data_IF_554519644087
#
_entry.id   IF_554519644087
#
_cell.length_a   1.000
_cell.length_b   1.000
_cell.length_c   1.000
_cell.angle_alpha   90.00
_cell.angle_beta   90.00
_cell.angle_gamma   90.00
#
_symmetry.space_group_name_H-M   'P 1'
#
loop_
_entity.id
_entity.type
_entity.pdbx_description
1 polymer ?
#
# COMPACT_ATOMS: atom_id res chain seq x y z
N UNK A 1 10.79 3.68 -10.52
CA UNK A 1 11.44 2.33 -9.85
C UNK A 1 11.02 0.93 -10.87
N UNK A 2 9.86 0.24 -10.28
CA UNK A 2 8.80 -0.82 -11.50
C UNK A 2 9.87 -0.74 -12.60
N UNK A 3 9.42 0.18 -13.40
CA UNK A 3 9.73 -0.15 -15.43
C UNK A 3 10.70 0.17 -15.52
N UNK A 4 11.90 0.44 -14.25
CA UNK A 4 13.29 0.22 -14.71
C UNK A 4 13.38 -0.86 -14.35
N UNK A 5 13.52 -1.20 -13.10
CA UNK A 5 13.76 -2.78 -12.85
C UNK A 5 13.28 -3.83 -13.80
N UNK A 6 12.32 -3.25 -14.28
CA UNK A 6 11.79 -4.54 -15.49
C UNK A 6 12.59 -4.61 -16.60
N UNK A 7 12.65 -3.30 -17.19
CA UNK A 7 13.97 -3.14 -18.38
C UNK A 7 15.24 -3.35 -18.45
N UNK A 8 15.63 -2.87 -17.16
CA UNK A 8 17.07 -3.50 -16.72
C UNK A 8 17.01 -4.94 -16.64
N UNK A 9 16.03 -5.81 -16.00
CA UNK A 9 15.97 -7.55 -16.13
C UNK A 9 15.85 -8.27 -17.50
N UNK A 10 14.65 -7.49 -18.16
CA UNK A 10 14.11 -8.30 -18.99
C UNK A 10 14.14 -7.09 -20.54
N UNK A 11 14.50 -5.89 -20.36
CA UNK A 11 15.22 -5.03 -21.95
C UNK A 11 15.86 -5.57 -22.70
N UNK A 12 15.49 -4.97 -23.48
CA UNK A 12 17.40 -4.70 -24.43
C UNK A 12 17.85 -3.05 -24.57
N UNK A 13 18.73 -3.06 -25.27
CA UNK A 13 18.96 -1.94 -26.17
C UNK A 13 18.34 -1.02 -26.74
N UNK A 14 17.07 -1.60 -27.18
CA UNK A 14 16.06 -1.07 -28.25
C UNK A 14 14.74 -0.22 -27.22
N UNK A 15 14.73 -1.13 -25.89
CA UNK A 15 13.55 -1.01 -25.12
C UNK A 15 13.49 0.61 -24.31
N UNK A 16 12.55 1.20 -24.74
CA UNK A 16 12.29 2.39 -24.44
C UNK A 16 11.30 2.78 -23.40
N UNK A 17 11.25 3.49 -22.52
CA UNK A 17 10.13 4.33 -21.54
C UNK A 17 8.98 5.31 -22.45
N UNK A 18 8.03 5.17 -22.74
CA UNK A 18 7.57 6.19 -22.89
C UNK A 18 5.90 6.84 -22.28
N UNK A 19 6.05 8.30 -21.41
CA UNK A 19 5.15 8.55 -20.75
C UNK A 19 3.81 8.68 -21.47
N UNK A 20 2.94 8.43 -21.67
CA UNK A 20 1.60 8.34 -22.54
C UNK A 20 -0.05 8.91 -21.28
N UNK A 21 0.88 9.43 -20.11
CA UNK A 21 -0.30 10.70 -19.47
C UNK A 21 -0.98 9.29 -18.39
N UNK A 22 -1.73 9.89 -17.57
CA UNK A 22 -2.67 9.36 -16.88
C UNK A 22 -4.37 8.67 -17.28
N UNK A 23 -4.59 7.21 -17.13
CA UNK A 23 -5.85 7.18 -17.98
C UNK A 23 -6.76 7.32 -17.53
N UNK A 24 -7.82 7.81 -17.73
CA UNK A 24 -9.57 8.20 -17.36
C UNK A 24 -9.67 6.89 -16.33
N UNK A 25 -10.35 7.31 -15.01
CA UNK A 25 -10.61 6.42 -13.53
C UNK A 25 -8.77 6.10 -12.87
N UNK A 26 -7.74 6.49 -13.45
CA UNK A 26 -7.20 5.84 -12.28
C UNK A 26 -6.65 6.59 -11.40
N UNK A 27 -6.03 6.19 -10.17
CA UNK A 27 -5.31 7.27 -8.85
C UNK A 27 -4.20 7.19 -9.27
N UNK A 28 -3.62 7.84 -8.60
CA UNK A 28 -2.28 8.82 -8.77
C UNK A 28 -1.53 7.55 -7.34
N UNK A 29 -2.57 7.65 -6.22
CA UNK A 29 -2.38 7.07 -5.14
C UNK A 29 -3.52 6.43 -4.56
N UNK A 30 -3.33 4.70 -4.19
CA UNK A 30 -4.18 3.97 -3.67
C UNK A 30 -4.40 4.45 -1.69
N UNK A 31 -5.61 4.34 -1.37
CA UNK A 31 -5.74 4.37 -0.24
C UNK A 31 -5.82 2.58 0.58
N UNK A 32 -5.31 2.13 1.25
CA UNK A 32 -5.39 1.09 2.49
C UNK A 32 -6.12 1.54 3.28
N UNK A 33 -6.70 2.68 3.65
CA UNK A 33 -7.12 3.06 4.64
C UNK A 33 -7.39 4.69 4.88
N UNK A 34 -8.73 4.81 4.39
CA UNK A 34 -9.11 6.55 4.25
C UNK A 34 -9.53 6.92 5.39
N UNK A 35 -9.79 8.35 5.61
CA UNK A 35 -9.32 9.31 5.93
C UNK A 35 -11.30 9.45 7.12
N UNK A 36 -12.06 8.68 6.42
CA UNK A 36 -13.35 8.42 7.03
C UNK A 36 -13.27 7.12 7.87
N UNK A 37 -12.05 5.92 7.34
CA UNK A 37 -12.01 4.94 8.64
C UNK A 37 -10.82 5.11 9.45
N UNK A 38 -10.54 6.05 9.65
CA UNK A 38 -9.23 6.63 10.56
C UNK A 38 -9.49 6.66 11.84
N UNK A 39 -10.62 7.35 11.91
CA UNK A 39 -11.24 7.08 13.39
C UNK A 39 -11.34 6.45 14.52
N UNK A 40 -11.22 5.15 13.69
CA UNK A 40 -11.74 3.59 14.27
C UNK A 40 -10.60 2.63 14.10
N UNK A 41 -9.34 3.02 13.62
CA UNK A 41 -8.25 2.16 13.23
C UNK A 41 -7.20 1.62 14.20
N UNK A 42 -6.96 0.36 14.63
CA UNK A 42 -5.93 -0.35 15.56
C UNK A 42 -4.96 -0.59 14.38
N UNK A 43 -3.63 -0.49 14.66
CA UNK A 43 -2.26 -0.60 14.11
C UNK A 43 -2.02 -2.16 14.90
N UNK A 44 -1.75 -2.70 14.13
CA UNK A 44 -1.04 -4.34 14.51
C UNK A 44 -0.19 -4.48 13.84
N UNK A 45 1.40 -5.13 13.74
CA UNK A 45 2.01 -5.40 13.39
C UNK A 45 2.13 -5.76 11.86
N UNK A 46 1.37 -6.86 11.33
CA UNK A 46 1.22 -6.65 10.11
C UNK A 46 -0.38 -6.15 9.47
N UNK A 47 -1.09 -5.54 10.07
CA UNK A 47 -2.24 -5.85 9.69
C UNK A 47 -3.56 -4.54 10.38
N UNK A 48 -4.25 -4.13 9.84
CA UNK A 48 -4.77 -2.84 10.81
C UNK A 48 -6.27 -3.65 10.97
N UNK A 49 -6.78 -3.07 11.86
CA UNK A 49 -8.61 -3.56 12.44
C UNK A 49 -9.29 -2.55 11.87
N UNK A 50 -10.55 -2.26 11.36
CA UNK A 50 -11.13 -1.25 11.27
C UNK A 50 -12.36 -1.17 11.75
N UNK A 51 -12.33 -0.59 13.03
CA UNK A 51 -13.67 -0.56 13.71
C UNK A 51 -14.70 -0.53 13.33
N UNK A 52 -15.94 -0.78 13.28
CA UNK A 52 -17.37 -0.07 13.29
C UNK A 52 -17.85 1.25 12.90
N UNK A 53 -18.22 2.05 12.68
CA UNK A 53 -18.40 3.44 12.69
C UNK A 53 -20.09 3.43 13.74
N UNK A 54 -20.52 2.51 13.66
CA UNK A 54 -21.70 1.88 14.68
C UNK A 54 -21.40 1.47 16.29
N UNK A 55 -21.54 2.06 17.33
CA UNK A 55 -21.43 1.29 18.61
C UNK A 55 -22.21 -0.20 18.96
N UNK A 56 -21.03 -0.96 18.71
CA UNK A 56 -21.27 -2.55 19.31
C UNK A 56 -20.91 -3.20 20.21
N UNK A 57 -21.61 -2.80 21.47
CA UNK A 57 -20.70 -3.49 22.71
C UNK A 57 -20.12 -4.73 22.79
N UNK A 58 -20.57 -5.60 22.59
CA UNK A 58 -19.48 -6.69 22.21
C UNK A 58 -18.21 -6.32 21.34
N UNK A 59 -17.64 -5.66 20.51
CA UNK A 59 -16.71 -4.79 20.06
C UNK A 59 -16.15 -3.75 20.49
N UNK A 60 -16.84 -2.75 21.16
CA UNK A 60 -15.96 -2.04 22.35
C UNK A 60 -15.71 -3.02 23.46
N UNK A 61 -16.13 -3.74 23.60
CA UNK A 61 -15.44 -4.14 24.64
C UNK A 61 -14.31 -5.12 24.77
N UNK A 62 -14.27 -5.76 23.64
CA UNK A 62 -13.24 -7.00 22.84
C UNK A 62 -11.66 -5.54 22.63
N UNK A 63 -11.91 -4.39 22.51
CA UNK A 63 -11.03 -3.76 22.32
C UNK A 63 -10.69 -2.44 23.10
N UNK A 64 -11.66 -2.26 24.27
CA UNK A 64 -11.37 -1.06 25.04
C UNK A 64 -9.61 -1.15 25.40
N UNK A 65 -9.08 -1.61 25.50
CA UNK A 65 -7.70 -1.50 25.88
C UNK A 65 -6.61 -1.21 24.61
N UNK A 66 -7.09 -1.65 23.26
CA UNK A 66 -6.18 -1.05 22.19
C UNK A 66 -6.19 0.39 21.94
N UNK A 67 -5.23 0.70 21.52
CA UNK A 67 -4.49 2.00 21.11
C UNK A 67 -5.43 2.57 19.66
N UNK A 68 -6.36 3.30 19.91
CA UNK A 68 -6.47 4.03 18.39
C UNK A 68 -5.49 4.58 17.50
N UNK A 69 -4.79 4.39 16.67
CA UNK A 69 -3.80 4.83 15.69
C UNK A 69 -4.32 6.33 15.09
N UNK A 70 -3.43 7.29 16.00
CA UNK A 70 -4.06 8.54 15.20
C UNK A 70 -2.89 8.93 13.61
N UNK A 71 -4.12 8.22 12.67
CA UNK A 71 -3.38 8.45 11.38
C UNK A 71 -4.77 9.54 10.67
N UNK A 72 -4.58 10.27 9.49
CA UNK A 72 -5.19 10.73 8.95
C UNK A 72 -6.22 9.95 7.54
N UNK A 73 -5.19 8.98 7.21
CA UNK A 73 -4.91 7.83 6.11
C UNK A 73 -3.49 7.58 5.82
N UNK A 74 -4.01 6.16 5.06
CA UNK A 74 -2.86 5.52 4.97
C UNK A 74 -3.00 4.98 3.40
N UNK A 75 -1.78 5.28 2.97
CA UNK A 75 -1.66 5.60 1.51
C UNK A 75 -0.38 4.79 0.65
N UNK A 76 -0.91 4.51 -0.48
CA UNK A 76 0.30 4.17 -1.51
C UNK A 76 1.71 4.52 -1.24
N UNK A 77 1.15 6.02 -1.17
CA UNK A 77 2.23 7.21 -1.14
C UNK A 77 3.20 7.74 0.47
N UNK A 78 2.50 7.39 1.32
CA UNK A 78 2.93 7.61 2.55
C UNK A 78 3.01 6.22 3.57
N UNK A 79 2.84 5.02 2.99
CA UNK A 79 3.66 3.91 3.06
C UNK A 79 5.17 3.69 2.90
N UNK A 80 5.63 2.85 3.26
CA UNK A 80 7.54 2.80 2.74
C UNK A 80 7.44 2.40 1.50
N UNK A 81 8.18 3.39 0.59
CA UNK A 81 8.04 3.26 -0.66
C UNK A 81 9.52 2.02 -0.94
N UNK A 82 9.60 1.46 -1.74
CA UNK A 82 10.10 0.02 -1.97
C UNK A 82 11.48 0.29 -3.21
N UNK A 83 12.92 0.22 -2.98
CA UNK A 83 13.99 1.01 -3.54
C UNK A 83 13.95 -0.06 -4.75
N UNK A 84 14.69 0.44 -5.91
CA UNK A 84 14.96 -0.53 -7.10
C UNK A 84 15.46 -1.90 -6.58
N UNK A 85 16.22 -2.21 -5.75
CA UNK A 85 16.95 -3.60 -5.31
C UNK A 85 16.10 -3.89 -4.89
N UNK A 86 14.68 -3.66 -3.25
CA UNK A 86 13.72 -4.77 -3.10
C UNK A 86 13.03 -4.85 -4.02
N UNK A 87 12.55 -3.82 -5.02
CA UNK A 87 11.37 -4.15 -6.00
C UNK A 87 11.66 -5.40 -6.81
N UNK A 88 13.81 -5.54 -7.21
CA UNK A 88 13.78 -6.94 -7.97
C UNK A 88 14.04 -8.27 -6.87
N UNK A 89 14.01 -7.92 -5.81
CA UNK A 89 14.43 -8.84 -4.84
C UNK A 89 12.97 -9.55 -4.56
N UNK A 90 11.88 -8.69 -4.27
CA UNK A 90 10.41 -9.22 -4.23
C UNK A 90 9.69 -9.72 -5.70
N UNK A 91 10.27 -9.18 -6.67
CA UNK A 91 10.12 -10.17 -8.09
C UNK A 91 10.86 -11.51 -8.49
N UNK A 92 11.88 -11.62 -7.91
CA UNK A 92 12.49 -12.50 -7.91
C UNK A 92 11.81 -13.78 -6.80
N UNK A 93 11.98 -13.64 -5.66
CA UNK A 93 11.20 -14.30 -4.43
C UNK A 93 9.60 -14.38 -5.03
N UNK A 94 9.03 -14.14 -5.74
CA UNK A 94 8.18 -14.19 -6.20
C UNK A 94 7.76 -15.12 -7.54
N UNK A 95 9.01 -15.11 -8.25
CA UNK A 95 9.20 -15.75 -9.40
C UNK A 95 8.27 -15.12 -10.93
N UNK A 96 8.71 -13.59 -10.76
CA UNK A 96 8.14 -12.95 -11.33
C UNK A 96 9.90 -12.98 -12.71
N UNK A 97 10.46 -12.56 -11.96
CA UNK A 97 11.59 -12.73 -12.29
C UNK A 97 13.17 -13.93 -12.37
N UNK A 98 13.84 -14.31 -12.67
CA UNK A 98 14.72 -14.91 -12.87
C UNK A 98 15.78 -15.01 -11.66
#
# INVERSE_FOLDING_TARGET
DLADVMIEELGDKDTKKKIIGIRAGEKMDEPLVSESESSGVIEKESYFIILPTIKIESVEKNYKNEKIKNIREYTSKNAKQLTKKEIKDMLVKEGWLL
#
